data_IF_948000596132
#
_entry.id   IF_948000596132
#
_cell.length_a   1.000
_cell.length_b   1.000
_cell.length_c   1.000
_cell.angle_alpha   90.00
_cell.angle_beta   90.00
_cell.angle_gamma   90.00
#
_symmetry.space_group_name_H-M   'P 1'
#
loop_
_entity.id
_entity.type
_entity.pdbx_description
1 polymer ?
#
# COMPACT_ATOMS: atom_id res chain seq x y z
N UNK A 1 0.40 -11.13 -24.19
CA UNK A 1 1.34 -10.98 -23.94
C UNK A 1 1.85 -9.81 -23.28
N UNK A 2 1.70 -8.49 -24.17
CA UNK A 2 2.28 -7.20 -23.57
C UNK A 2 2.22 -7.07 -21.84
N UNK A 3 1.10 -7.26 -21.26
CA UNK A 3 1.05 -7.03 -19.89
C UNK A 3 1.80 -8.47 -19.22
N UNK A 4 2.28 -9.41 -19.52
CA UNK A 4 3.02 -10.25 -18.43
C UNK A 4 4.24 -9.77 -18.30
N UNK A 5 4.42 -9.11 -19.59
CA UNK A 5 6.15 -9.29 -19.40
C UNK A 5 6.01 -7.69 -19.00
N UNK A 6 5.27 -6.51 -18.77
CA UNK A 6 5.03 -5.71 -17.35
C UNK A 6 5.38 -5.79 -16.25
N UNK A 7 4.90 -7.66 -15.94
CA UNK A 7 4.95 -7.42 -14.32
C UNK A 7 6.09 -9.03 -14.14
N UNK A 8 6.77 -9.26 -15.22
CA UNK A 8 8.35 -9.89 -15.24
C UNK A 8 9.39 -8.90 -14.19
N UNK A 9 9.59 -9.91 -13.42
CA UNK A 9 10.51 -8.84 -12.15
C UNK A 9 9.41 -8.04 -10.87
N UNK A 10 7.96 -7.75 -10.61
CA UNK A 10 7.41 -7.93 -9.77
C UNK A 10 7.20 -8.89 -8.86
N UNK A 11 7.42 -8.53 -7.44
CA UNK A 11 7.00 -9.95 -6.70
C UNK A 11 5.70 -9.06 -5.92
N UNK A 12 4.48 -10.03 -7.26
CA UNK A 12 3.20 -10.07 -7.38
C UNK A 12 2.63 -9.89 -5.51
N UNK A 13 2.98 -11.50 -5.04
CA UNK A 13 2.38 -11.60 -4.10
C UNK A 13 2.76 -10.21 -2.46
N UNK A 14 3.81 -9.83 -2.72
CA UNK A 14 3.58 -8.57 -1.93
C UNK A 14 3.07 -7.65 -2.09
N UNK A 15 2.91 -7.20 -3.57
CA UNK A 15 1.77 -6.03 -4.19
C UNK A 15 0.67 -6.10 -3.82
N UNK A 16 0.13 -7.38 -3.99
CA UNK A 16 -1.06 -7.66 -3.48
C UNK A 16 -1.59 -8.07 -2.32
N UNK A 17 -0.67 -8.42 -1.36
CA UNK A 17 -0.39 -8.06 0.41
C UNK A 17 -0.76 -6.56 0.95
N UNK A 18 0.40 -5.33 0.22
CA UNK A 18 0.25 -4.42 0.63
C UNK A 18 -1.16 -3.24 -0.04
N UNK A 19 -1.91 -4.08 -1.06
CA UNK A 19 -2.62 -3.16 -1.87
C UNK A 19 -4.05 -3.29 -0.92
N UNK A 20 -3.88 -5.14 -0.72
CA UNK A 20 -4.79 -5.42 0.56
C UNK A 20 -4.97 -4.93 1.98
N UNK A 21 -4.05 -4.34 2.35
CA UNK A 21 -3.96 -3.98 3.56
C UNK A 21 -3.86 -2.43 3.53
N UNK A 22 -3.28 -1.64 2.69
CA UNK A 22 -3.98 -0.48 1.87
C UNK A 22 -5.54 -0.33 1.98
N UNK A 23 -6.22 -1.09 1.25
CA UNK A 23 -7.73 -1.11 1.48
C UNK A 23 -8.52 -1.47 2.94
N UNK A 24 -7.66 -2.15 3.77
CA UNK A 24 -7.81 -2.21 5.41
C UNK A 24 -8.24 -1.16 6.02
N UNK A 25 -7.09 -0.30 5.56
CA UNK A 25 -6.80 0.65 6.26
C UNK A 25 -7.79 1.96 5.53
N UNK A 26 -8.04 2.05 4.11
CA UNK A 26 -9.05 2.91 3.73
C UNK A 26 -10.64 2.86 4.84
N UNK A 27 -11.01 1.72 4.77
CA UNK A 27 -12.56 1.41 5.43
C UNK A 27 -11.78 2.04 7.13
N UNK A 28 -11.08 2.60 7.77
CA UNK A 28 -10.36 2.29 9.26
C UNK A 28 -10.73 4.09 9.00
N UNK A 29 -10.99 5.10 7.55
CA UNK A 29 -10.66 6.19 7.83
C UNK A 29 -12.21 6.89 8.96
N UNK A 30 -13.35 6.51 8.26
CA UNK A 30 -14.54 6.45 8.69
C UNK A 30 -14.82 6.18 10.50
N UNK A 31 -13.88 5.54 11.08
CA UNK A 31 -13.94 5.07 12.33
C UNK A 31 -13.03 5.00 13.14
N UNK A 32 -12.66 6.66 13.40
CA UNK A 32 -11.72 6.94 14.45
C UNK A 32 -11.70 6.62 15.98
N UNK A 33 -10.47 6.51 16.65
CA UNK A 33 -10.49 6.00 18.02
C UNK A 33 -10.86 7.25 18.97
N UNK A 34 -12.50 7.21 19.47
CA UNK A 34 -13.01 8.27 20.43
C UNK A 34 -11.93 9.11 21.61
N UNK A 35 -11.65 9.76 21.82
CA UNK A 35 -10.95 11.15 22.48
C UNK A 35 -9.23 10.71 22.01
N UNK A 36 -8.81 10.09 20.78
CA UNK A 36 -7.49 10.78 20.06
C UNK A 36 -7.94 10.69 18.44
N UNK A 37 -8.54 11.31 18.06
CA UNK A 37 -8.87 11.53 16.22
C UNK A 37 -7.44 12.03 15.82
N UNK A 38 -7.09 12.93 16.48
CA UNK A 38 -5.73 13.03 15.77
C UNK A 38 -4.36 12.30 15.94
N UNK A 39 -4.19 11.53 16.61
CA UNK A 39 -3.50 10.24 17.10
C UNK A 39 -3.93 9.45 15.78
N UNK A 40 -4.83 8.96 15.80
CA UNK A 40 -5.36 7.95 15.27
C UNK A 40 -5.12 8.38 13.58
N UNK A 41 -5.10 9.56 12.63
CA UNK A 41 -5.11 9.85 11.61
C UNK A 41 -3.41 10.11 11.52
N UNK A 42 -2.64 10.71 12.63
CA UNK A 42 -1.64 10.73 12.31
C UNK A 42 -0.97 9.02 11.91
N UNK A 43 -0.66 8.14 12.81
CA UNK A 43 -1.20 6.85 12.66
C UNK A 43 -1.56 6.21 11.60
N UNK A 44 -2.68 6.42 10.53
CA UNK A 44 -3.19 5.70 9.80
C UNK A 44 -2.51 6.07 8.73
N UNK A 45 -2.36 7.65 8.49
CA UNK A 45 -1.34 8.23 7.30
C UNK A 45 0.51 7.39 7.07
N UNK A 46 0.83 7.49 8.26
CA UNK A 46 1.84 6.39 8.79
C UNK A 46 2.12 5.34 8.32
N UNK A 47 1.02 4.34 8.79
CA UNK A 47 0.71 2.61 8.34
C UNK A 47 0.03 3.24 6.66
N UNK A 48 -0.53 3.99 5.69
CA UNK A 48 -0.86 4.33 4.31
C UNK A 48 0.62 4.13 3.61
N UNK A 49 1.10 5.29 4.28
CA UNK A 49 2.26 5.45 3.51
C UNK A 49 3.08 4.52 3.14
N UNK A 50 3.60 3.47 4.32
CA UNK A 50 4.33 2.59 4.47
C UNK A 50 3.77 1.42 3.23
N UNK A 51 2.86 1.71 3.58
CA UNK A 51 1.83 0.10 2.21
C UNK A 51 2.13 0.62 0.81
N UNK A 52 1.62 2.25 0.58
CA UNK A 52 2.24 2.42 -0.17
C UNK A 52 3.79 2.20 -0.89
N UNK A 53 4.53 2.68 -0.20
CA UNK A 53 5.86 2.50 -0.26
C UNK A 53 6.46 1.35 -0.87
N UNK A 54 5.66 0.76 -0.13
CA UNK A 54 6.13 -1.15 -0.72
C UNK A 54 5.46 -1.35 -1.74
N UNK A 55 4.46 -0.71 -2.52
CA UNK A 55 4.09 -1.13 -3.77
C UNK A 55 4.66 -0.28 -4.81
N UNK A 56 5.36 1.04 -4.46
CA UNK A 56 5.73 1.96 -5.45
C UNK A 56 7.56 1.27 -5.91
N UNK A 57 7.97 0.50 -4.35
CA UNK A 57 9.12 0.61 -4.22
C UNK A 57 9.19 -0.92 -5.28
N UNK A 58 8.37 -1.97 -5.04
CA UNK A 58 8.47 -3.11 -6.11
C UNK A 58 7.94 -2.92 -7.57
N UNK A 59 6.88 -2.08 -7.97
CA UNK A 59 6.72 -1.69 -9.04
C UNK A 59 7.92 -1.09 -9.73
N UNK A 60 8.82 0.19 -8.96
CA UNK A 60 10.51 0.29 -9.85
C UNK A 60 10.97 -0.49 -9.35
N UNK A 61 11.09 -1.78 -9.17
CA UNK A 61 11.77 -2.55 -9.91
C UNK A 61 11.93 -3.02 -10.74
N UNK A 62 10.64 -3.26 -11.44
CA UNK A 62 9.98 -3.82 -12.87
C UNK A 62 10.57 -2.39 -14.38
N UNK A 63 10.76 -1.63 -13.69
CA UNK A 63 10.80 -0.41 -14.64
C UNK A 63 12.09 -0.05 -14.77
N UNK A 64 13.10 -1.03 -14.22
CA UNK A 64 14.52 -0.89 -14.22
C UNK A 64 15.14 -1.79 -15.45
N UNK A 65 14.47 -2.17 -15.80
CA UNK A 65 15.11 -3.72 -16.76
C UNK A 65 14.72 -3.18 -18.39
#
# INVERSE_FOLDING_TARGET
>A
MFLVSLMEGVNREVVCNSVHNVIKLIIRISHTEPGNVKGFYKKLNEDLNKEIKVVADELAKATKA
#
